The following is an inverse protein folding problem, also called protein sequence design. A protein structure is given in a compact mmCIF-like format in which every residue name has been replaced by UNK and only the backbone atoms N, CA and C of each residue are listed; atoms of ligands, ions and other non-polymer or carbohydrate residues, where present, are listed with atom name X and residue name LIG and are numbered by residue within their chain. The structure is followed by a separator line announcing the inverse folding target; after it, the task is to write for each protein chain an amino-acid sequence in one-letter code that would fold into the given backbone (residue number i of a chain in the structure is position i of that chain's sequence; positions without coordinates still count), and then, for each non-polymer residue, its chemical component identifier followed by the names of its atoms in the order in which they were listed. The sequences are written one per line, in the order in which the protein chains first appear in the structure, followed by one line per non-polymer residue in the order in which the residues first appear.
data_IF_866690957278
#
_entry.id   IF_866690957278
#
_cell.length_a   1.000
_cell.length_b   1.000
_cell.length_c   1.000
_cell.angle_alpha   90.00
_cell.angle_beta   90.00
_cell.angle_gamma   90.00
#
_symmetry.space_group_name_H-M   'P 1'
#
loop_
_entity.id
_entity.type
_entity.pdbx_description
1 polymer ?
#
# COMPACT_ATOMS: atom_id res chain seq x y z
N UNK A 1 -22.83 17.09 10.91
CA UNK A 1 -23.33 14.99 10.59
C UNK A 1 -23.82 15.36 9.35
N UNK A 2 -24.54 15.64 8.83
CA UNK A 2 -25.35 15.64 7.90
C UNK A 2 -24.89 15.62 6.43
N UNK A 3 -23.48 15.95 6.06
CA UNK A 3 -22.60 16.45 4.72
C UNK A 3 -22.93 14.16 3.76
N UNK A 4 -22.51 13.35 4.60
CA UNK A 4 -21.85 12.59 4.32
C UNK A 4 -22.97 11.71 3.69
N UNK A 5 -24.17 11.74 3.68
CA UNK A 5 -25.14 11.29 3.12
C UNK A 5 -25.13 11.43 1.80
N UNK A 6 -24.67 13.00 0.62
CA UNK A 6 -24.59 13.40 0.04
C UNK A 6 -23.42 13.12 -0.96
N UNK A 7 -22.53 12.16 -0.19
CA UNK A 7 -21.69 11.68 -1.03
C UNK A 7 -21.48 10.34 -1.96
N UNK A 8 -21.18 10.08 -2.98
CA UNK A 8 -21.07 8.44 -3.58
C UNK A 8 -20.45 7.48 -3.22
N UNK A 9 -19.69 7.98 -2.14
CA UNK A 9 -18.68 7.04 -1.24
C UNK A 9 -17.41 7.52 -0.76
N UNK A 10 -16.27 6.50 -0.27
CA UNK A 10 -15.40 7.22 0.83
C UNK A 10 -14.62 6.70 0.08
N UNK A 11 -13.54 6.92 -0.61
CA UNK A 11 -12.02 6.61 -0.72
C UNK A 11 -10.61 7.01 -0.26
N UNK A 12 -10.60 6.13 0.83
CA UNK A 12 -9.32 6.21 1.68
C UNK A 12 -7.89 5.68 1.48
N UNK A 13 -6.99 6.68 1.34
CA UNK A 13 -5.65 6.70 0.07
C UNK A 13 -4.82 7.10 1.80
N UNK A 14 -5.35 7.65 2.74
CA UNK A 14 -5.19 8.20 3.88
C UNK A 14 -4.19 7.07 4.67
N UNK A 15 -3.02 6.96 4.61
CA UNK A 15 -2.47 5.95 5.54
C UNK A 15 -0.71 6.57 6.55
N UNK A 16 -0.48 5.88 7.26
CA UNK A 16 0.36 5.80 8.08
C UNK A 16 1.78 4.88 6.89
N UNK A 17 3.09 5.37 6.85
CA UNK A 17 3.64 4.63 5.46
C UNK A 17 5.23 4.56 5.92
N UNK A 18 5.52 5.22 7.49
CA UNK A 18 6.81 4.85 7.65
C UNK A 18 7.07 3.62 8.19
N UNK A 19 7.12 2.71 7.84
CA UNK A 19 7.32 1.09 8.09
C UNK A 19 8.44 0.89 9.63
N UNK A 20 9.86 1.80 9.23
CA UNK A 20 10.84 1.25 9.88
C UNK A 20 10.35 1.72 11.76
N UNK A 21 10.18 3.44 11.36
CA UNK A 21 9.24 4.13 12.33
C UNK A 21 8.39 3.51 13.14
N UNK A 22 7.45 2.98 12.62
CA UNK A 22 6.57 2.40 13.20
C UNK A 22 6.68 1.45 14.11
N UNK A 23 7.57 0.78 13.92
CA UNK A 23 8.51 0.25 15.59
C UNK A 23 8.92 0.77 16.55
N UNK A 24 9.08 1.98 16.75
CA UNK A 24 9.29 2.51 17.37
C UNK A 24 8.10 2.68 18.62
N UNK A 25 8.09 3.25 19.58
CA UNK A 25 6.77 3.25 20.40
C UNK A 25 5.99 4.13 20.16
N UNK A 26 6.51 5.93 19.65
CA UNK A 26 5.66 6.90 19.35
C UNK A 26 5.03 6.35 17.50
N UNK A 27 6.14 6.13 17.14
CA UNK A 27 5.80 5.42 15.19
C UNK A 27 4.33 4.56 15.31
N UNK A 28 4.76 3.35 16.32
CA UNK A 28 3.61 2.32 16.78
C UNK A 28 2.25 3.09 16.53
N UNK A 29 2.00 3.84 17.66
CA UNK A 29 0.89 4.82 18.36
C UNK A 29 0.22 5.51 17.37
N UNK A 30 1.06 6.29 15.93
CA UNK A 30 0.54 7.19 14.96
C UNK A 30 0.14 6.14 13.89
N UNK A 31 0.63 5.05 13.71
CA UNK A 31 0.54 3.59 12.49
C UNK A 31 -0.88 3.05 13.13
N UNK A 32 -1.27 3.21 14.27
CA UNK A 32 -2.25 2.46 14.80
C UNK A 32 -3.32 3.12 14.92
N UNK A 33 -3.54 4.91 15.19
CA UNK A 33 -3.96 5.72 15.00
C UNK A 33 -4.78 6.26 13.55
N UNK A 34 -3.57 6.11 12.45
CA UNK A 34 -4.13 6.20 11.23
C UNK A 34 -4.81 5.25 10.61
N UNK A 35 -3.82 4.03 10.50
CA UNK A 35 -4.17 3.07 9.85
C UNK A 35 -5.05 1.88 10.35
N UNK A 36 -5.71 2.15 11.30
CA UNK A 36 -6.63 1.64 12.68
C UNK A 36 -7.78 2.13 12.84
N UNK A 37 -7.45 2.69 13.85
CA UNK A 37 -8.70 3.86 14.15
C UNK A 37 -9.54 4.95 13.23
N UNK A 38 -8.76 5.76 12.52
CA UNK A 38 -9.10 6.20 11.66
C UNK A 38 -10.09 5.68 10.73
N UNK A 39 -9.13 4.34 9.90
CA UNK A 39 -10.28 3.44 9.22
C UNK A 39 -11.63 2.94 9.70
N UNK A 40 -11.48 2.79 11.10
CA UNK A 40 -12.60 2.16 11.56
C UNK A 40 -13.79 3.42 12.03
N UNK A 41 -13.06 4.60 11.86
CA UNK A 41 -13.85 5.72 11.93
C UNK A 41 -14.50 6.24 10.69
N UNK A 42 -13.94 6.40 9.83
CA UNK A 42 -14.55 5.98 8.46
C UNK A 42 -15.57 5.16 7.92
N UNK A 43 -15.06 3.86 8.19
CA UNK A 43 -16.31 2.71 8.60
C UNK A 43 -17.43 2.72 8.94
N UNK A 44 -17.64 3.22 10.42
CA UNK A 44 -18.61 3.77 11.11
C UNK A 44 -19.72 4.75 10.16
N UNK A 45 -18.98 5.86 9.42
CA UNK A 45 -19.38 6.83 8.70
C UNK A 45 -20.25 6.86 7.55
N UNK A 46 -19.50 5.33 6.77
CA UNK A 46 -19.89 5.17 5.57
C UNK A 46 -20.81 4.07 5.68
N UNK A 47 -20.57 3.02 6.69
CA UNK A 47 -22.16 2.11 6.66
C UNK A 47 -23.49 3.26 7.55
N UNK A 48 -23.16 4.00 8.47
CA UNK A 48 -24.24 4.99 8.53
C UNK A 48 -24.74 6.03 7.84
N UNK A 49 -24.37 6.17 6.87
CA UNK A 49 -24.80 6.89 5.24
C UNK A 49 -24.91 6.02 4.37
N UNK A 50 -24.97 4.99 4.28
CA UNK A 50 -25.05 3.93 3.56
C UNK A 50 -24.03 3.64 1.79
N UNK A 51 -23.48 4.63 2.20
CA UNK A 51 -21.91 4.87 1.23
C UNK A 51 -21.21 3.92 0.86
N UNK A 52 -20.59 3.61 -0.20
CA UNK A 52 -19.07 2.79 -0.21
C UNK A 52 -17.96 3.43 0.62
N UNK A 53 -17.07 2.25 0.98
CA UNK A 53 -16.21 2.37 1.40
C UNK A 53 -14.70 2.25 0.75
N UNK A 54 -13.70 2.24 -0.13
CA UNK A 54 -12.63 1.87 -0.43
C UNK A 54 -11.61 2.02 0.43
N UNK A 55 -10.41 1.29 0.50
CA UNK A 55 -9.60 1.28 1.69
C UNK A 55 -8.67 0.79 0.64
N UNK A 56 -7.55 1.71 0.61
CA UNK A 56 -6.05 1.17 -0.05
C UNK A 56 -5.31 0.40 1.34
N UNK A 57 -4.96 -0.45 1.03
CA UNK A 57 -4.37 -1.38 1.96
C UNK A 57 -2.61 -2.13 1.22
N UNK A 58 -1.85 -2.95 1.69
CA UNK A 58 -0.45 -3.20 1.51
C UNK A 58 -0.88 -4.48 1.51
N UNK A 59 0.65 -5.21 0.42
CA UNK A 59 0.63 -7.12 0.94
C UNK A 59 1.59 -7.09 1.87
N UNK A 60 2.22 -6.13 2.82
CA UNK A 60 2.51 -6.07 3.83
C UNK A 60 1.12 -6.87 5.06
N UNK A 61 0.31 -7.02 4.60
CA UNK A 61 -0.43 -8.00 5.87
C UNK A 61 -0.42 -9.69 5.30
N UNK A 62 0.51 -9.81 4.29
CA UNK A 62 1.05 -10.97 4.61
C UNK A 62 2.36 -11.48 4.83
N UNK A 63 2.87 -12.16 5.63
CA UNK A 63 3.81 -13.12 6.21
C UNK A 63 5.30 -12.78 5.00
N UNK A 64 5.04 -13.20 3.74
CA UNK A 64 6.45 -13.37 3.15
C UNK A 64 6.47 -14.81 2.38
N UNK A 65 5.74 -15.34 3.49
CA UNK A 65 6.46 -16.38 3.00
C UNK A 65 6.66 -17.71 2.04
N UNK A 66 5.85 -17.30 1.40
CA UNK A 66 5.38 -18.09 -0.28
C UNK A 66 6.62 -17.90 -0.97
N UNK A 67 7.26 -19.13 -1.43
CA UNK A 67 8.22 -19.65 -2.58
C UNK A 67 7.96 -18.26 -3.50
N UNK A 68 9.10 -17.74 -4.26
CA UNK A 68 9.09 -16.98 -5.51
C UNK A 68 8.19 -17.89 -6.87
N UNK A 69 7.44 -16.83 -7.50
CA UNK A 69 6.48 -17.76 -8.80
C UNK A 69 5.27 -18.46 -7.94
N UNK A 70 4.78 -18.37 -6.36
CA UNK A 70 3.24 -17.76 -6.11
C UNK A 70 2.98 -16.69 -5.56
N UNK A 71 1.52 -16.98 -5.53
CA UNK A 71 1.10 -15.33 -4.94
C UNK A 71 -0.30 -15.60 -3.87
N UNK A 72 0.12 -14.77 -3.25
CA UNK A 72 -1.03 -15.06 -1.98
C UNK A 72 -2.59 -14.91 -3.42
N UNK A 73 -3.66 -15.42 -2.81
CA UNK A 73 -4.82 -15.05 -3.15
C UNK A 73 -5.86 -13.99 -2.01
N UNK A 74 -6.68 -13.17 -2.88
CA UNK A 74 -7.65 -12.54 -1.86
C UNK A 74 -8.00 -12.94 -0.31
N UNK A 75 -7.94 -14.24 -0.77
CA UNK A 75 -8.59 -14.96 0.32
C UNK A 75 -7.48 -15.75 1.46
N UNK A 76 -6.22 -15.82 1.32
CA UNK A 76 -5.04 -16.03 2.06
C UNK A 76 -4.93 -15.26 2.97
N UNK A 77 -5.14 -16.38 4.24
CA UNK A 77 -4.85 -15.94 5.76
C UNK A 77 -3.72 -14.39 5.56
N UNK A 78 -4.29 -13.42 6.54
CA UNK A 78 -3.21 -12.43 6.84
C UNK A 78 -2.29 -12.62 8.17
N UNK A 79 -1.33 -12.33 8.20
CA UNK A 79 -0.26 -12.84 8.69
C UNK A 79 1.01 -11.48 8.93
N UNK A 80 0.87 -10.30 9.43
CA UNK A 80 1.31 -9.08 9.44
C UNK A 80 3.12 -9.38 9.93
N UNK A 81 4.02 -9.45 9.88
CA UNK A 81 5.02 -8.94 10.35
C UNK A 81 5.57 -8.23 11.32
N UNK A 82 5.54 -6.95 10.40
CA UNK A 82 5.68 -5.23 11.02
C UNK A 82 4.16 -4.60 11.86
N UNK A 83 4.54 -3.88 12.69
CA UNK A 83 3.79 -2.95 12.98
C UNK A 83 2.66 -2.19 11.92
N UNK A 84 3.17 -1.82 10.84
CA UNK A 84 2.58 -1.00 9.77
C UNK A 84 1.40 -2.20 9.36
N UNK A 85 1.92 -3.18 9.11
CA UNK A 85 1.22 -4.56 8.35
C UNK A 85 0.20 -4.96 9.47
N UNK A 86 0.62 -5.19 10.63
CA UNK A 86 -0.32 -5.24 11.79
C UNK A 86 -1.47 -4.31 11.81
N UNK A 87 -1.06 -2.91 11.55
CA UNK A 87 -1.99 -1.64 11.66
C UNK A 87 -3.19 -1.53 10.55
N UNK A 88 -2.35 -1.92 9.42
CA UNK A 88 -2.94 -1.86 8.45
C UNK A 88 -4.17 -3.38 8.17
N UNK A 89 -3.64 -4.34 8.71
CA UNK A 89 -4.72 -5.37 8.37
C UNK A 89 -5.55 -5.28 9.57
N UNK A 90 -5.45 -4.59 10.92
CA UNK A 90 -6.35 -3.85 11.70
C UNK A 90 -7.35 -2.96 11.01
N UNK A 91 -7.30 -2.45 10.22
CA UNK A 91 -7.77 -1.22 9.04
C UNK A 91 -8.56 -1.93 8.52
N UNK A 92 -8.03 -3.28 7.53
CA UNK A 92 -8.94 -3.69 6.69
C UNK A 92 -9.94 -4.74 7.62
N UNK A 93 -9.75 -4.88 8.80
CA UNK A 93 -10.82 -5.60 9.65
C UNK A 93 -12.12 -4.47 9.90
N UNK A 94 -11.87 -3.54 10.08
CA UNK A 94 -12.40 -2.35 10.22
C UNK A 94 -13.24 -2.28 9.15
N UNK A 95 -12.47 -1.73 7.84
CA UNK A 95 -13.27 -1.85 6.39
C UNK A 95 -14.80 -2.68 6.13
N UNK A 96 -13.59 -4.17 6.52
CA UNK A 96 -15.00 -5.41 5.92
C UNK A 96 -16.10 -5.12 7.09
N UNK A 97 -16.19 -4.43 8.13
CA UNK A 97 -17.39 -4.05 8.59
C UNK A 97 -18.97 -3.57 8.33
N UNK A 98 -18.19 -2.80 6.66
CA UNK A 98 -19.21 -1.76 5.95
C UNK A 98 -19.30 -3.17 4.75
N UNK A 99 -20.77 -3.53 4.90
CA UNK A 99 -20.81 -4.37 3.58
C UNK A 99 -20.78 -3.47 2.37
N UNK A 100 -20.88 -2.11 1.88
CA UNK A 100 -20.19 -2.07 0.76
C UNK A 100 -19.02 -1.54 0.84
N UNK A 101 -17.62 -2.45 1.02
CA UNK A 101 -16.59 -2.10 1.08
C UNK A 101 -15.40 -2.50 -0.57
N UNK A 102 -14.65 -2.37 -0.54
CA UNK A 102 -13.27 -2.39 -1.48
C UNK A 102 -12.25 -2.40 -1.02
N UNK A 103 -11.38 -3.29 -0.61
CA UNK A 103 -10.47 -3.18 0.40
C UNK A 103 -9.14 -3.67 -0.82
N UNK A 104 -8.38 -2.20 -1.53
CA UNK A 104 -7.56 -2.45 -2.35
C UNK A 104 -5.89 -3.09 -1.63
N UNK A 105 -5.45 -4.03 -1.78
CA UNK A 105 -4.12 -4.71 -1.45
C UNK A 105 -3.44 -4.10 -2.51
N UNK A 106 -2.30 -3.21 -2.44
CA UNK A 106 -1.19 -2.76 -3.39
C UNK A 106 0.13 -3.00 -3.12
N UNK A 107 1.16 -2.79 -4.01
CA UNK A 107 2.67 -3.17 -3.33
C UNK A 107 3.36 -1.88 -3.92
N UNK A 108 4.27 -1.47 -3.09
CA UNK A 108 5.61 -0.83 -3.74
C UNK A 108 5.12 0.88 -4.85
N UNK A 109 4.03 1.44 -3.93
CA UNK A 109 3.42 2.67 -4.69
C UNK A 109 4.18 3.51 -4.98
N UNK A 110 4.35 3.69 -6.31
CA UNK A 110 5.02 4.96 -6.96
C UNK A 110 4.86 5.86 -7.89
N UNK A 111 4.58 6.83 -8.21
CA UNK A 111 4.07 8.23 -8.37
C UNK A 111 4.77 9.47 -7.95
N UNK A 112 4.27 10.78 -8.30
CA UNK A 112 4.52 11.97 -7.97
C UNK A 112 5.27 12.08 -6.74
N UNK A 113 6.18 12.76 -6.27
CA UNK A 113 6.82 13.38 -4.77
C UNK A 113 7.44 12.49 -4.36
N UNK A 114 7.89 12.51 -3.11
CA UNK A 114 8.80 11.36 -2.62
C UNK A 114 8.17 9.98 -2.47
N UNK A 115 8.88 9.42 -2.69
CA UNK A 115 8.25 7.86 -2.93
C UNK A 115 10.55 7.23 -3.63
N UNK A 116 10.31 5.81 -3.26
CA UNK A 116 11.20 4.96 -3.11
C UNK A 116 12.11 5.26 -4.77
N UNK A 117 12.12 5.65 -6.05
CA UNK A 117 13.04 5.95 -6.84
C UNK A 117 13.49 7.39 -6.64
N UNK A 118 12.22 8.60 -6.29
CA UNK A 118 12.84 9.80 -6.10
C UNK A 118 13.92 9.97 -4.95
N UNK A 119 14.14 8.98 -3.84
CA UNK A 119 15.01 8.83 -3.02
C UNK A 119 16.46 7.92 -4.00
N UNK A 120 15.91 7.32 -4.86
CA UNK A 120 17.55 6.61 -5.28
C UNK A 120 18.25 7.71 -5.80
N UNK A 121 17.56 8.08 -7.13
CA UNK A 121 17.60 9.36 -7.90
C UNK A 121 18.66 10.33 -7.30
N UNK A 122 18.14 11.10 -5.90
CA UNK A 122 18.57 11.78 -5.08
C UNK A 122 19.61 11.53 -4.90
N UNK A 123 19.98 9.83 -4.04
CA UNK A 123 21.28 9.58 -3.72
C UNK A 123 22.04 8.87 -4.58
N UNK A 124 22.05 8.93 -5.95
CA UNK A 124 22.83 9.01 -7.22
C UNK A 124 23.72 10.61 -7.24
N UNK A 125 22.34 11.53 -7.55
CA UNK A 125 23.22 12.72 -8.03
C UNK A 125 24.13 13.23 -6.80
N UNK A 126 24.11 12.97 -5.54
CA UNK A 126 24.84 13.13 -4.21
C UNK A 126 25.75 12.57 -4.29
N UNK A 127 26.27 11.53 -5.25
CA UNK A 127 27.15 10.58 -4.99
C UNK A 127 27.57 9.42 -3.67
N UNK A 128 26.16 9.24 -3.13
CA UNK A 128 25.88 8.23 -1.95
C UNK A 128 25.43 7.14 -2.64
N UNK A 129 26.56 5.93 -1.70
CA UNK A 129 25.92 4.12 -2.19
C UNK A 129 25.08 3.74 -1.26
N UNK A 130 23.93 3.62 -1.33
CA UNK A 130 23.13 3.13 -0.61
C UNK A 130 23.37 1.54 -0.44
N UNK A 131 23.11 1.34 0.83
CA UNK A 131 22.84 -0.40 1.06
C UNK A 131 21.64 -0.37 0.90
N UNK A 132 21.15 -1.28 -0.01
CA UNK A 132 19.31 -1.88 -0.27
C UNK A 132 19.21 -3.24 0.16
N UNK A 133 18.14 -3.02 0.70
CA UNK A 133 17.69 -4.76 0.94
C UNK A 133 17.69 -5.92 -0.53
N UNK A 134 18.26 -7.20 -0.47
CA UNK A 134 17.85 -7.47 -2.03
C UNK A 134 17.50 -9.25 -1.78
N UNK A 135 16.25 -9.17 -0.91
CA UNK A 135 15.87 -10.37 -0.14
C UNK A 135 14.24 -10.47 0.14
N UNK A 136 13.51 -8.92 -0.37
CA UNK A 136 12.66 -8.58 -0.30
C UNK A 136 12.07 -8.65 -1.96
N UNK A 137 11.32 -9.11 -2.40
CA UNK A 137 10.54 -9.63 -3.63
C UNK A 137 9.42 -8.86 -3.77
N UNK A 138 8.82 -8.00 -5.19
CA UNK A 138 7.90 -7.24 -5.81
C UNK A 138 7.78 -6.90 -6.56
N UNK A 139 6.52 -6.18 -7.13
CA UNK A 139 6.11 -4.95 -8.32
C UNK A 139 6.10 -3.96 -7.70
N UNK A 140 6.68 -2.61 -8.65
CA UNK A 140 6.40 -1.23 -8.36
C UNK A 140 4.86 -1.45 -9.25
N UNK A 141 3.99 -0.41 -8.41
CA UNK A 141 2.48 -0.25 -8.67
C UNK A 141 2.66 1.26 -8.55
N UNK A 142 2.24 1.93 -9.96
CA UNK A 142 2.19 3.69 -10.63
C UNK A 142 0.78 3.74 -10.17
N UNK A 143 0.64 4.95 -9.27
CA UNK A 143 -0.60 5.78 -8.99
C UNK A 143 -1.20 5.61 -10.00
N UNK A 144 -0.75 5.96 -10.73
CA UNK A 144 -2.26 6.46 -12.06
C UNK A 144 -2.86 4.78 -12.13
N UNK A 145 -1.83 3.75 -12.59
CA UNK A 145 -2.62 2.85 -12.58
C UNK A 145 -3.68 2.18 -11.15
N UNK A 146 -3.12 2.28 -10.63
CA UNK A 146 -3.46 2.06 -8.91
C UNK A 146 -5.43 2.81 -8.57
N UNK A 147 -5.06 4.48 -9.46
CA UNK A 147 -6.07 4.92 -9.15
C UNK A 147 -6.76 4.79 -10.05
N UNK A 148 -6.79 4.41 -11.46
CA UNK A 148 -7.31 4.38 -12.62
C UNK A 148 -8.14 2.72 -12.13
N UNK A 149 -7.33 1.70 -11.64
CA UNK A 149 -8.37 0.32 -11.24
C UNK A 149 -9.31 0.73 -9.81
N UNK A 150 -9.06 1.84 -8.80
CA UNK A 150 -9.91 2.08 -8.04
C UNK A 150 -11.22 2.36 -8.69
N UNK A 151 -10.96 3.71 -9.31
CA UNK A 151 -11.91 4.07 -10.17
C UNK A 151 -12.76 3.35 -10.77
N UNK A 152 -12.44 1.80 -11.35
CA UNK A 152 -12.96 1.39 -12.62
C UNK A 152 -13.92 0.14 -11.44
N UNK A 153 -13.56 -0.10 -10.41
CA UNK A 153 -14.14 -0.77 -9.38
C UNK A 153 -15.38 -0.26 -8.71
N UNK A 154 -15.50 0.91 -8.09
CA UNK A 154 -16.35 2.11 -8.31
C UNK A 154 -17.15 2.00 -8.97
N UNK A 155 -17.23 2.75 -10.26
CA UNK A 155 -17.86 2.79 -11.47
C UNK A 155 -18.55 2.09 -12.47
N UNK A 156 -17.59 0.72 -12.70
CA UNK A 156 -18.16 -0.73 -13.44
C UNK A 156 -19.60 -1.02 -12.00
N UNK A 157 -19.47 -0.86 -10.76
CA UNK A 157 -20.11 -1.27 -9.32
C UNK A 157 -20.00 -2.78 -9.60
N UNK A 158 -18.40 -3.37 -9.41
CA UNK A 158 -18.07 -4.46 -9.24
C UNK A 158 -18.37 -5.50 -7.98
N UNK A 159 -18.13 -6.15 -7.51
CA UNK A 159 -18.30 -6.91 -5.83
C UNK A 159 -17.50 -6.87 -5.13
N UNK A 160 -18.59 -6.19 -4.11
CA UNK A 160 -17.34 -5.95 -2.85
C UNK A 160 -16.59 -6.66 -2.29
N UNK A 161 -15.66 -6.02 -1.68
CA UNK A 161 -14.86 -7.45 -1.30
C UNK A 161 -12.80 -6.63 -1.42
N UNK A 162 -11.88 -8.19 -1.43
CA UNK A 162 -10.89 -7.73 -1.42
C UNK A 162 -10.33 -7.43 -2.60
N UNK A 163 -9.35 -7.09 -3.27
CA UNK A 163 -8.79 -6.87 -4.24
C UNK A 163 -7.24 -6.68 -4.17
N UNK A 164 -6.22 -7.62 -5.13
CA UNK A 164 -5.24 -7.04 -5.54
C UNK A 164 -5.27 -6.23 -6.49
N UNK A 165 -4.54 -5.06 -6.60
CA UNK A 165 -3.74 -4.42 -7.61
C UNK A 165 -2.62 -3.82 -7.92
N UNK A 166 -1.77 -4.49 -8.66
CA UNK A 166 -0.09 -4.09 -8.78
C UNK A 166 -0.15 -4.08 -10.33
N UNK A 167 0.90 -3.85 -10.85
CA UNK A 167 0.98 -3.43 -11.98
C UNK A 167 1.96 -5.12 -12.74
N UNK A 168 2.23 -5.21 -14.22
CA UNK A 168 2.38 -6.55 -14.22
C UNK A 168 3.88 -6.34 -14.76
N UNK A 169 4.27 -7.44 -15.23
CA UNK A 169 5.93 -7.28 -15.22
C UNK A 169 6.74 -8.54 -14.16
N UNK A 170 8.32 -8.34 -14.59
CA UNK A 170 9.21 -9.25 -13.52
C UNK A 170 8.98 -8.44 -11.87
N UNK A 171 9.11 -10.07 -11.29
CA UNK A 171 9.17 -9.71 -9.94
C UNK A 171 10.74 -9.54 -9.49
N UNK A 172 11.07 -8.50 -9.13
CA UNK A 172 12.40 -7.63 -8.27
C UNK A 172 12.51 -7.30 -7.19
N UNK A 173 14.04 -7.28 -6.73
CA UNK A 173 14.07 -7.01 -5.78
C UNK A 173 13.99 -5.04 -5.41
N UNK A 174 14.10 -4.79 -3.95
CA UNK A 174 14.74 -3.14 -3.90
C UNK A 174 15.87 -2.80 -4.53
N UNK A 175 16.42 -3.63 -4.27
CA UNK A 175 18.49 -3.41 -4.72
C UNK A 175 18.23 -3.32 -6.65
N UNK A 176 17.30 -4.57 -6.80
CA UNK A 176 17.43 -4.37 -8.43
C UNK A 176 16.90 -3.04 -8.98
N UNK A 177 15.73 -2.89 -8.28
CA UNK A 177 15.01 -1.27 -8.61
C UNK A 177 16.18 -0.19 -8.27
N UNK A 178 16.84 -0.42 -7.07
CA UNK A 178 17.84 0.75 -6.63
C UNK A 178 18.98 0.77 -7.80
N UNK A 179 19.18 0.04 -8.62
CA UNK A 179 19.97 -0.27 -9.81
C UNK A 179 19.75 0.16 -10.76
N UNK A 180 18.51 -0.29 -11.30
CA UNK A 180 17.89 0.46 -12.10
C UNK A 180 17.40 2.08 -12.19
N UNK A 181 17.47 2.45 -11.07
CA UNK A 181 17.47 3.46 -10.73
C UNK A 181 18.59 4.34 -11.31
N UNK A 182 19.96 3.92 -10.43
CA UNK A 182 20.90 4.74 -10.96
C UNK A 182 21.88 4.21 -12.45
N UNK A 183 21.50 3.24 -12.93
CA UNK A 183 21.41 3.26 -14.19
C UNK A 183 21.07 4.06 -15.40
N UNK A 184 19.08 4.10 -14.95
CA UNK A 184 18.69 5.17 -15.88
C UNK A 184 19.09 6.42 -15.63
N UNK A 185 19.99 7.13 -14.35
CA UNK A 185 20.11 8.57 -13.94
C UNK A 185 21.50 8.81 -14.76
N UNK A 186 22.32 7.70 -15.39
CA UNK A 186 23.55 7.86 -15.64
C UNK A 186 24.88 7.41 -14.81
N UNK A 187 24.76 6.77 -13.85
CA UNK A 187 24.99 6.36 -12.48
C UNK A 187 25.49 4.78 -12.27
N UNK A 188 27.04 4.69 -12.29
CA UNK A 188 27.29 2.78 -12.21
C UNK A 188 25.80 2.08 -11.19
N UNK A 189 25.31 1.01 -11.92
CA UNK A 189 24.71 0.16 -11.04
C UNK A 189 25.11 -0.30 -9.37
N UNK A 190 26.58 -0.45 -9.92
CA UNK A 190 27.62 -1.42 -8.61
C UNK A 190 28.15 -0.55 -7.26
N UNK A 191 27.25 0.55 -7.38
CA UNK A 191 27.44 1.84 -5.91
C UNK A 191 26.31 1.49 -5.27
N UNK A 192 25.04 -0.07 -5.66
CA UNK A 192 24.47 -0.17 -4.60
C UNK A 192 24.53 -1.61 -4.08
#
# INVERSE_FOLDING_TARGET
AHRWRSLRGIINAAAYTAVDTAETEQGRAQAWAANATGVAALARIADGAGIPLVHVSTDYVFDGSLPLGQEYTVDAPVAPLSVYGQSKAAGEMAARSVARHYIVRTSWVMGDGKNFVEIMKSLAERGVEPTVVADQHGRPTFTEDLTGAILHLVEAGCEYGTYHVSNTGDVITWADLAKTVFKATGHSPDRV
#
